data_IF_204896914462
#
_entry.id   IF_204896914462
#
_cell.length_a   1.000
_cell.length_b   1.000
_cell.length_c   1.000
_cell.angle_alpha   90.00
_cell.angle_beta   90.00
_cell.angle_gamma   90.00
#
_symmetry.space_group_name_H-M   'P 1'
#
loop_
_entity.id
_entity.type
_entity.pdbx_description
1 polymer ?
#
# COMPACT_ATOMS: atom_id res chain seq x y z
N UNK A 1 15.12 -8.48 2.52
CA UNK A 1 14.18 -8.72 1.27
C UNK A 1 14.62 -7.59 0.12
N UNK A 2 14.88 -8.21 -0.66
CA UNK A 2 14.55 -7.13 -1.97
C UNK A 2 12.74 -7.61 -1.90
N UNK A 3 11.96 -6.35 -2.16
CA UNK A 3 10.29 -6.46 -1.98
C UNK A 3 10.20 -6.73 -3.32
N UNK A 4 10.71 -6.61 -4.55
CA UNK A 4 10.65 -6.21 -6.00
C UNK A 4 10.45 -7.86 -6.57
N UNK A 5 11.23 -8.89 -5.57
CA UNK A 5 11.38 -10.18 -5.92
C UNK A 5 10.17 -10.60 -5.33
N UNK A 6 9.73 -10.45 -3.83
CA UNK A 6 8.11 -10.45 -3.44
C UNK A 6 6.84 -10.14 -4.44
N UNK A 7 6.62 -9.23 -5.02
CA UNK A 7 5.63 -8.41 -5.54
C UNK A 7 5.75 -9.06 -7.06
N UNK A 8 6.71 -10.01 -7.79
CA UNK A 8 6.54 -10.28 -8.84
C UNK A 8 6.31 -11.55 -8.55
N UNK A 9 5.69 -12.30 -7.73
CA UNK A 9 5.30 -13.49 -7.35
C UNK A 9 3.95 -13.20 -7.68
N UNK A 10 3.03 -14.30 -8.65
CA UNK A 10 1.95 -14.13 -9.57
C UNK A 10 0.76 -14.00 -8.09
N UNK A 11 1.31 -15.14 -6.96
CA UNK A 11 -0.12 -15.13 -5.87
C UNK A 11 0.08 -13.40 -5.72
N UNK A 12 0.86 -12.91 -5.14
CA UNK A 12 0.82 -11.51 -4.70
C UNK A 12 0.48 -10.43 -5.60
N UNK A 13 0.62 -10.50 -7.06
CA UNK A 13 0.29 -9.97 -7.91
C UNK A 13 -1.31 -10.02 -8.10
N UNK A 14 -1.67 -10.83 -7.94
CA UNK A 14 -3.34 -11.44 -7.46
C UNK A 14 -3.94 -10.76 -6.56
N UNK A 15 -3.41 -11.02 -5.53
CA UNK A 15 -3.49 -10.01 -3.95
C UNK A 15 -3.69 -8.39 -4.21
N UNK A 16 -2.57 -8.07 -5.11
CA UNK A 16 -2.32 -6.69 -4.99
C UNK A 16 -3.30 -6.06 -6.35
N UNK A 17 -3.83 -6.72 -7.20
CA UNK A 17 -4.83 -6.64 -8.32
C UNK A 17 -5.85 -6.57 -7.33
N UNK A 18 -6.57 -7.41 -6.38
CA UNK A 18 -7.92 -7.61 -6.07
C UNK A 18 -7.73 -6.48 -4.87
N UNK A 19 -6.98 -6.35 -4.14
CA UNK A 19 -7.49 -5.10 -2.52
C UNK A 19 -7.51 -3.92 -3.48
N UNK A 20 -6.64 -3.40 -4.68
CA UNK A 20 -6.63 -2.26 -5.26
C UNK A 20 -7.67 -2.19 -6.06
N UNK A 21 -8.56 -3.41 -6.92
CA UNK A 21 -9.67 -3.57 -7.71
C UNK A 21 -11.15 -2.78 -6.64
N UNK A 22 -10.47 -3.39 -5.36
CA UNK A 22 -11.72 -3.24 -4.17
C UNK A 22 -11.81 -2.04 -3.43
N UNK A 23 -11.02 -1.53 -3.60
CA UNK A 23 -10.69 -0.41 -2.81
C UNK A 23 -11.22 0.98 -4.31
N UNK A 24 -10.84 0.51 -5.14
CA UNK A 24 -10.71 1.54 -6.54
C UNK A 24 -12.85 1.62 -6.86
N UNK A 25 -13.42 0.37 -6.78
CA UNK A 25 -14.74 0.56 -6.71
C UNK A 25 -15.68 0.70 -5.70
N UNK A 26 -14.79 1.17 -4.19
CA UNK A 26 -15.93 1.48 -3.46
C UNK A 26 -15.32 2.83 -3.22
N UNK A 27 -14.16 4.00 -3.85
CA UNK A 27 -13.87 5.09 -3.67
C UNK A 27 -14.36 5.73 -5.49
N UNK A 28 -15.57 5.91 -5.95
CA UNK A 28 -15.44 6.67 -7.14
C UNK A 28 -15.52 7.45 -7.12
N UNK A 29 -15.43 8.25 -6.63
CA UNK A 29 -14.07 9.95 -6.58
C UNK A 29 -12.95 9.64 -7.38
N UNK A 30 -12.10 8.79 -7.04
CA UNK A 30 -10.94 8.81 -7.27
C UNK A 30 -10.93 7.52 -8.14
N UNK A 31 -11.37 6.57 -8.18
CA UNK A 31 -11.34 5.60 -8.85
C UNK A 31 -9.66 4.88 -8.65
N UNK A 32 -8.83 4.00 -9.71
CA UNK A 32 -7.49 3.84 -9.70
C UNK A 32 -6.89 4.79 -9.95
N UNK A 33 -5.74 4.99 -9.39
CA UNK A 33 -4.87 5.87 -9.73
C UNK A 33 -3.56 5.67 -9.90
N UNK A 34 -2.73 5.99 -10.53
CA UNK A 34 -1.44 5.22 -10.44
C UNK A 34 -0.58 5.80 -9.48
N UNK A 35 0.37 5.22 -8.49
CA UNK A 35 0.86 5.23 -7.54
C UNK A 35 0.19 4.78 -6.16
N UNK A 36 -1.41 4.59 -6.35
CA UNK A 36 -1.99 3.74 -5.39
C UNK A 36 -0.91 2.37 -4.98
N UNK A 37 -1.10 2.17 -5.91
CA UNK A 37 -0.33 0.40 -6.09
C UNK A 37 1.01 -0.09 -5.00
N UNK A 38 1.21 1.47 -5.27
CA UNK A 38 3.42 1.12 -4.27
C UNK A 38 2.53 1.73 -2.82
N UNK A 39 0.98 2.09 -2.37
CA UNK A 39 0.97 1.81 -1.14
C UNK A 39 0.82 0.77 -0.64
N UNK A 40 0.09 0.27 -1.25
CA UNK A 40 0.09 -1.57 -0.92
C UNK A 40 0.82 -1.93 -0.11
N UNK A 41 2.15 -2.04 -1.13
CA UNK A 41 3.47 -2.78 -0.70
C UNK A 41 3.84 -2.75 0.90
N UNK A 42 4.24 -1.93 1.28
CA UNK A 42 4.67 -1.47 2.71
C UNK A 42 4.12 -2.36 3.71
N UNK A 43 2.56 -1.94 3.89
CA UNK A 43 1.54 -2.91 4.75
C UNK A 43 1.52 -4.33 4.38
N UNK A 44 1.27 -4.46 3.14
CA UNK A 44 1.56 -5.83 2.82
C UNK A 44 3.29 -6.78 3.23
N UNK A 45 4.13 -5.97 3.18
CA UNK A 45 5.33 -6.74 3.67
C UNK A 45 5.61 -6.35 5.17
N UNK A 46 5.07 -5.66 5.73
CA UNK A 46 4.90 -5.92 7.28
C UNK A 46 4.22 -6.83 7.65
N UNK A 47 2.86 -7.11 7.23
CA UNK A 47 2.09 -8.68 7.74
C UNK A 47 3.06 -9.66 7.12
N UNK A 48 3.49 -9.68 6.39
CA UNK A 48 3.83 -10.99 5.54
C UNK A 48 5.38 -11.42 5.82
N UNK A 49 5.84 -10.69 6.54
CA UNK A 49 6.74 -11.33 7.25
C UNK A 49 7.16 -11.43 8.75
N UNK A 50 5.35 -11.68 9.06
CA UNK A 50 5.56 -12.56 10.41
C UNK A 50 5.37 -14.10 10.36
N UNK A 51 5.17 -14.49 8.92
CA UNK A 51 4.76 -15.37 8.44
C UNK A 51 6.17 -16.54 7.56
N UNK A 52 6.97 -16.09 7.33
CA UNK A 52 8.19 -15.76 6.73
C UNK A 52 9.66 -16.09 7.27
N UNK A 53 10.24 -17.04 6.85
CA UNK A 53 11.66 -16.85 8.26
C UNK A 53 12.55 -15.84 7.08
N UNK A 54 13.16 -14.92 8.32
CA UNK A 54 13.81 -14.31 7.80
C UNK A 54 15.57 -14.47 7.14
N UNK A 55 16.20 -15.73 7.11
CA UNK A 55 17.23 -16.31 6.82
C UNK A 55 17.32 -16.02 5.13
N UNK A 56 16.57 -16.00 4.37
CA UNK A 56 17.17 -16.16 2.87
C UNK A 56 15.48 -14.91 1.86
N UNK A 57 15.85 -13.66 2.35
CA UNK A 57 15.12 -12.42 1.88
C UNK A 57 14.62 -12.40 0.20
N UNK A 58 15.76 -13.27 -0.76
CA UNK A 58 15.63 -12.82 -2.00
C UNK A 58 14.93 -15.21 -2.25
N UNK A 59 14.85 -15.75 -1.40
CA UNK A 59 13.93 -16.83 -1.43
C UNK A 59 12.58 -17.04 -0.71
N UNK A 60 12.05 -15.86 -0.54
CA UNK A 60 10.42 -15.57 0.62
C UNK A 60 9.71 -16.20 -0.13
N UNK A 61 8.80 -17.80 -0.26
CA UNK A 61 8.14 -18.32 -0.81
C UNK A 61 6.85 -18.00 0.00
N UNK A 62 6.10 -17.15 -0.93
CA UNK A 62 4.91 -16.81 0.03
C UNK A 62 3.58 -18.31 -0.36
N UNK A 63 3.99 -19.04 -1.54
CA UNK A 63 3.31 -20.60 -1.41
C UNK A 63 3.15 -21.40 -0.21
N UNK A 64 4.38 -20.81 0.42
CA UNK A 64 4.44 -22.24 1.87
C UNK A 64 3.54 -21.39 3.19
N UNK A 65 2.94 -20.13 2.53
CA UNK A 65 2.10 -19.49 3.58
C UNK A 65 0.69 -20.19 3.94
N UNK A 66 -0.04 -20.63 4.60
CA UNK A 66 -0.96 -21.16 4.34
C UNK A 66 -2.31 -20.10 4.06
N UNK A 67 -3.44 -20.85 3.38
CA UNK A 67 -4.57 -19.38 2.22
C UNK A 67 -5.40 -19.07 3.45
N UNK A 68 -5.45 -19.70 4.33
CA UNK A 68 -6.23 -18.91 5.87
C UNK A 68 -5.64 -17.18 5.96
N UNK A 69 -3.90 -17.74 6.15
CA UNK A 69 -3.05 -16.58 6.86
C UNK A 69 -2.87 -15.22 5.60
N UNK A 70 -2.92 -15.94 4.37
CA UNK A 70 -2.91 -14.78 2.95
C UNK A 70 -4.11 -13.99 2.88
N UNK A 71 -5.27 -14.84 3.37
CA UNK A 71 -6.42 -13.77 3.34
C UNK A 71 -6.65 -12.77 4.27
N UNK A 72 -6.08 -12.67 6.07
CA UNK A 72 -5.88 -12.19 6.98
C UNK A 72 -4.76 -11.50 6.17
N UNK A 73 -3.81 -11.40 6.06
CA UNK A 73 -2.85 -10.48 5.00
C UNK A 73 -3.26 -9.37 4.26
N UNK A 74 -4.02 -9.95 3.59
CA UNK A 74 -4.59 -9.01 2.06
C UNK A 74 -5.69 -7.77 3.09
N UNK A 75 -6.46 -9.14 3.88
CA UNK A 75 -7.69 -8.15 4.70
C UNK A 75 -7.14 -6.95 5.36
N UNK A 76 -6.07 -7.20 6.35
CA UNK A 76 -5.27 -6.45 7.08
C UNK A 76 -4.51 -5.12 6.03
N UNK A 77 -3.69 -5.53 4.92
CA UNK A 77 -3.10 -4.91 4.31
C UNK A 77 -4.40 -3.89 3.60
N UNK A 78 -5.72 -4.42 3.12
CA UNK A 78 -6.81 -3.57 2.41
C UNK A 78 -7.11 -2.19 3.81
N UNK A 79 -7.26 -2.55 4.98
CA UNK A 79 -7.90 -1.93 6.21
C UNK A 79 -6.79 -0.60 6.53
N UNK A 80 -5.85 -1.26 6.44
CA UNK A 80 -4.38 -0.06 7.06
C UNK A 80 -4.43 0.99 5.79
N UNK A 81 -4.21 0.20 4.49
CA UNK A 81 -4.11 1.39 3.38
C UNK A 81 -5.50 2.04 3.59
N UNK A 82 -6.94 1.73 3.22
CA UNK A 82 -7.37 2.10 2.72
C UNK A 82 -7.64 3.07 4.14
N UNK A 83 -6.98 3.18 5.53
CA UNK A 83 -7.22 3.85 6.51
C UNK A 83 -5.96 5.09 6.66
N UNK A 84 -4.94 4.55 5.38
CA UNK A 84 -4.17 5.68 5.10
C UNK A 84 -4.82 6.75 4.26
N UNK A 85 -5.40 6.11 3.26
CA UNK A 85 -5.86 6.92 2.31
C UNK A 85 -7.00 7.60 2.73
N UNK A 86 -7.92 7.55 3.33
CA UNK A 86 -9.06 8.32 4.03
C UNK A 86 -8.31 9.59 4.28
N UNK A 87 -7.04 10.13 4.76
CA UNK A 87 -6.05 11.11 5.32
C UNK A 87 -5.68 11.78 4.62
N UNK A 88 -5.96 11.43 2.79
CA UNK A 88 -5.37 12.13 2.09
C UNK A 88 -5.99 11.84 0.51
N UNK A 89 -7.29 11.47 0.55
CA UNK A 89 -8.18 10.98 -0.37
C UNK A 89 -7.92 12.35 -1.67
N UNK A 90 -7.62 13.48 -1.11
CA UNK A 90 -7.51 14.48 -2.33
C UNK A 90 -6.16 14.48 -3.41
N UNK A 91 -5.67 14.05 -2.90
CA UNK A 91 -4.34 13.50 -4.00
C UNK A 91 -4.89 13.02 -4.51
N UNK A 92 -5.92 12.04 -4.48
CA UNK A 92 -6.27 10.61 -5.90
C UNK A 92 -7.38 11.15 -6.52
N UNK A 93 -8.57 12.29 -6.17
CA UNK A 93 -9.52 12.46 -6.71
C UNK A 93 -9.38 13.57 -8.34
N UNK A 94 -10.00 14.19 -9.37
CA UNK A 94 -9.72 14.20 -10.47
C UNK A 94 -8.94 15.68 -10.39
N UNK A 95 -8.16 15.89 -10.94
CA UNK A 95 -7.16 16.92 -11.27
C UNK A 95 -5.97 17.26 -9.73
N UNK A 96 -6.16 15.83 -8.62
CA UNK A 96 -5.26 15.59 -7.65
C UNK A 96 -4.81 17.03 -6.89
N UNK A 97 -6.14 17.82 -6.39
CA UNK A 97 -6.13 18.96 -5.79
C UNK A 97 -4.75 18.99 -4.37
N UNK A 98 -4.96 17.64 -4.17
CA UNK A 98 -4.59 17.60 -2.39
C UNK A 98 -2.65 17.86 -3.05
N UNK A 99 -2.13 17.36 -3.74
CA UNK A 99 -1.05 16.64 -4.28
C UNK A 99 -0.50 18.34 -4.67
N UNK A 100 -1.27 19.15 -5.68
CA UNK A 100 -0.92 20.50 -5.85
C UNK A 100 -0.62 21.16 -4.83
N UNK A 101 -1.75 21.50 -3.81
CA UNK A 101 -1.90 22.06 -2.61
C UNK A 101 -0.33 21.44 -1.87
N UNK A 102 0.14 20.28 -1.55
CA UNK A 102 1.35 19.94 -0.94
C UNK A 102 2.49 20.25 -1.85
N UNK A 103 2.49 20.39 -3.07
CA UNK A 103 3.93 20.81 -3.70
C UNK A 103 3.86 22.08 -3.70
N UNK A 104 2.53 22.86 -3.35
CA UNK A 104 3.21 24.39 -3.15
C UNK A 104 3.37 24.94 -1.87
N UNK A 105 3.10 23.86 -1.03
CA UNK A 105 3.55 24.18 0.48
C UNK A 105 4.91 23.97 0.35
N UNK A 106 5.50 23.31 -0.07
CA UNK A 106 6.71 22.34 0.03
C UNK A 106 7.40 23.77 -0.78
N UNK A 107 7.58 24.22 -1.74
CA UNK A 107 7.63 25.40 -2.39
C UNK A 107 7.99 26.52 -1.26
N UNK A 108 7.13 27.00 -0.41
CA UNK A 108 6.81 28.10 -0.02
C UNK A 108 7.53 27.65 1.60
N UNK A 109 7.69 26.58 1.76
CA UNK A 109 8.91 26.20 3.05
C UNK A 109 10.49 26.06 2.35
N UNK A 110 10.41 25.80 1.56
CA UNK A 110 12.11 25.21 0.76
C UNK A 110 12.36 26.89 0.78
N UNK A 111 11.33 28.12 0.60
CA UNK A 111 11.73 29.39 0.39
C UNK A 111 12.11 30.03 1.25
N UNK A 112 11.45 29.73 2.30
CA UNK A 112 12.04 30.37 3.70
C UNK A 112 12.74 29.26 4.39
N UNK A 113 13.26 28.53 4.68
CA UNK A 113 13.84 27.75 5.49
C UNK A 113 15.71 27.68 4.89
N UNK A 114 15.22 27.70 3.29
CA UNK A 114 16.52 27.00 2.26
C UNK A 114 16.65 27.95 1.37
N UNK A 115 16.88 29.43 1.23
CA UNK A 115 16.71 30.13 -0.16
C UNK A 115 17.37 30.13 -0.94
N UNK A 116 18.42 29.19 -0.75
CA UNK A 116 19.49 29.50 -1.93
C UNK A 116 19.62 28.23 -2.60
N UNK A 117 18.86 27.10 -2.02
CA UNK A 117 18.19 26.09 -2.60
C UNK A 117 17.05 26.06 -3.48
N UNK A 118 16.06 26.95 -2.86
CA UNK A 118 15.06 28.01 -3.87
C UNK A 118 15.44 28.50 -4.90
N UNK A 119 16.24 29.34 -4.88
CA UNK A 119 16.66 30.37 -6.00
C UNK A 119 17.77 29.43 -6.66
N UNK A 120 18.35 28.54 -6.32
CA UNK A 120 19.09 28.01 -7.61
C UNK A 120 18.20 26.81 -8.45
N UNK A 121 16.95 26.16 -7.58
CA UNK A 121 16.36 25.21 -8.64
C UNK A 121 15.59 26.35 -9.42
N UNK A 122 15.16 27.58 -9.14
CA UNK A 122 14.73 29.01 -10.14
C UNK A 122 15.53 29.01 -11.41
N UNK A 123 16.84 29.34 -10.86
CA UNK A 123 18.28 29.50 -12.12
C UNK A 123 18.38 28.48 -12.99
N UNK A 124 17.85 27.71 -12.31
CA UNK A 124 17.84 25.88 -13.29
C UNK A 124 16.44 25.53 -14.12
N UNK A 125 15.97 26.62 -13.86
CA UNK A 125 14.14 26.02 -14.45
C UNK A 125 14.27 25.24 -13.64
N UNK A 126 14.36 24.32 -12.78
CA UNK A 126 13.46 23.01 -12.12
C UNK A 126 12.68 23.77 -11.29
N UNK A 127 11.00 23.12 -11.86
CA UNK A 127 9.56 23.03 -11.04
C UNK A 127 9.17 22.40 -10.31
N UNK A 128 9.13 22.97 -8.99
CA UNK A 128 8.85 21.59 -7.60
C UNK A 128 8.28 20.09 -8.19
N UNK A 129 7.23 20.83 -8.81
CA UNK A 129 5.56 19.73 -9.73
C UNK A 129 6.78 18.60 -10.47
N UNK A 130 8.15 18.76 -10.94
CA UNK A 130 8.77 18.04 -11.51
C UNK A 130 9.29 16.78 -11.02
N UNK A 131 9.73 17.26 -9.52
CA UNK A 131 10.06 15.84 -8.91
C UNK A 131 9.43 15.61 -7.60
N UNK A 132 8.39 16.57 -6.72
CA UNK A 132 7.89 16.35 -5.81
C UNK A 132 6.38 15.61 -5.90
N UNK A 133 5.93 15.89 -7.38
CA UNK A 133 4.67 15.62 -7.63
C UNK A 133 4.76 13.90 -7.15
N UNK A 134 5.76 12.80 -7.57
CA UNK A 134 6.06 11.75 -7.20
C UNK A 134 6.79 11.21 -5.63
N UNK A 135 6.84 12.16 -5.40
CA UNK A 135 7.31 12.19 -3.57
C UNK A 135 5.54 12.55 -2.64
N UNK A 136 4.92 13.11 -3.26
CA UNK A 136 3.40 13.43 -2.71
C UNK A 136 2.91 12.20 -2.88
N UNK A 137 2.46 12.03 -4.47
CA UNK A 137 2.00 10.81 -4.63
C UNK A 137 1.67 9.39 -4.74
N UNK A 138 3.38 9.32 -3.58
CA UNK A 138 4.12 7.87 -3.51
C UNK A 138 4.13 7.26 -2.37
N UNK A 139 4.11 9.07 -1.44
CA UNK A 139 4.23 9.35 0.08
C UNK A 139 6.09 8.83 0.03
N UNK A 140 6.84 9.27 -0.73
CA UNK A 140 8.46 8.71 -0.93
C UNK A 140 8.64 7.47 -0.77
N UNK A 141 7.56 6.57 -1.05
CA UNK A 141 7.74 5.17 -1.05
C UNK A 141 8.90 4.47 -2.53
N UNK A 142 9.23 5.67 -3.55
CA UNK A 142 10.03 5.47 -4.49
C UNK A 142 11.44 5.85 -4.20
N UNK A 143 11.73 6.84 -3.31
CA UNK A 143 12.81 7.67 -3.29
C UNK A 143 13.74 6.59 -1.67
N UNK A 144 12.71 6.40 -0.99
CA UNK A 144 13.54 5.98 0.28
C UNK A 144 13.13 4.18 0.19
N UNK A 145 14.27 3.32 0.30
CA UNK A 145 14.12 1.74 0.70
C UNK A 145 12.95 1.73 1.16
N UNK A 146 12.29 0.79 1.50
CA UNK A 146 10.95 0.40 2.46
C UNK A 146 11.33 -0.06 3.84
N UNK A 147 12.98 -0.42 4.37
CA UNK A 147 13.21 -0.23 5.74
C UNK A 147 12.76 0.89 6.66
N UNK A 148 13.15 1.98 5.53
CA UNK A 148 13.23 3.50 6.10
C UNK A 148 11.94 4.32 6.16
N UNK A 149 11.16 3.41 5.59
CA UNK A 149 9.45 3.95 6.09
C UNK A 149 8.62 3.54 6.95
N UNK A 150 9.55 3.31 8.08
CA UNK A 150 8.93 2.99 9.39
C UNK A 150 8.43 1.51 9.60
N UNK A 151 7.85 1.04 8.24
CA UNK A 151 7.07 -0.34 8.14
C UNK A 151 7.96 -1.44 8.17
N UNK A 152 8.86 -1.78 7.85
CA UNK A 152 9.66 -2.58 8.38
C UNK A 152 9.98 -2.67 9.89
N UNK A 153 9.48 -3.89 10.78
CA UNK A 153 10.18 -3.86 12.04
C UNK A 153 11.74 -3.98 12.34
N UNK A 154 12.51 -3.09 12.11
CA UNK A 154 14.18 -3.23 12.57
C UNK A 154 14.07 -3.51 13.86
N UNK A 155 14.42 -4.61 14.36
CA UNK A 155 15.06 -5.35 15.68
C UNK A 155 14.02 -5.59 16.76
N UNK A 156 12.71 -6.51 16.25
CA UNK A 156 12.12 -6.60 17.43
C UNK A 156 12.47 -8.29 17.65
N UNK A 157 13.46 -8.04 18.18
CA UNK A 157 14.19 -9.50 18.43
C UNK A 157 13.23 -10.81 18.74
N UNK A 158 12.89 -11.60 17.71
CA UNK A 158 11.57 -12.97 17.69
C UNK A 158 12.15 -13.31 19.18
N UNK A 159 12.67 -13.08 20.14
CA UNK A 159 12.92 -13.09 21.93
C UNK A 159 12.34 -12.70 22.73
N UNK A 160 10.73 -12.98 22.55
CA UNK A 160 9.73 -12.66 23.64
C UNK A 160 8.43 -12.35 23.31
N UNK A 161 7.69 -12.35 22.15
CA UNK A 161 6.41 -12.28 21.93
C UNK A 161 6.12 -13.67 22.09
N UNK A 162 4.99 -14.34 23.33
CA UNK A 162 4.47 -15.17 22.92
C UNK A 162 3.50 -15.94 21.97
N UNK A 163 3.86 -16.93 21.54
CA UNK A 163 3.22 -17.52 20.54
C UNK A 163 1.77 -17.66 20.73
N UNK A 164 0.88 -16.95 19.54
CA UNK A 164 -0.30 -17.37 19.77
C UNK A 164 -0.91 -18.78 20.68
N UNK A 165 -1.89 -18.53 21.77
CA UNK A 165 -2.16 -19.42 21.92
C UNK A 165 -2.98 -20.32 20.79
N UNK A 166 -2.23 -22.19 20.63
CA UNK A 166 -3.61 -22.70 19.77
C UNK A 166 -5.07 -22.40 20.39
N UNK A 167 -5.53 -22.43 19.26
CA UNK A 167 -7.08 -21.51 19.16
C UNK A 167 -7.74 -22.65 19.49
N UNK A 168 -8.29 -22.43 20.80
CA UNK A 168 -9.77 -23.25 20.82
C UNK A 168 -11.12 -23.83 20.25
N UNK A 169 -11.51 -24.68 20.27
CA UNK A 169 -12.26 -25.27 19.34
C UNK A 169 -13.22 -24.60 18.47
N UNK A 170 -13.60 -24.64 16.79
CA UNK A 170 -14.51 -23.20 16.34
C UNK A 170 -15.94 -23.56 17.14
N UNK A 171 -16.38 -22.01 17.13
CA UNK A 171 -18.04 -22.41 17.43
C UNK A 171 -18.04 -22.80 16.16
N UNK A 172 -19.79 -23.09 16.18
CA UNK A 172 -20.52 -24.23 16.05
C UNK A 172 -21.07 -23.35 14.95
N UNK A 173 -20.65 -23.87 13.44
CA UNK A 173 -20.92 -23.47 12.04
C UNK A 173 -22.51 -23.02 12.11
N UNK A 174 -22.98 -21.62 11.92
CA UNK A 174 -24.29 -21.12 11.77
C UNK A 174 -25.13 -21.94 10.79
N UNK A 175 -26.44 -22.77 10.49
CA UNK A 175 -26.50 -22.97 9.19
C UNK A 175 -27.03 -22.02 8.02
N UNK A 176 -26.69 -21.60 7.18
CA UNK A 176 -26.87 -20.74 5.65
C UNK A 176 -27.91 -20.53 5.58
N UNK A 177 -28.11 -18.86 5.85
CA UNK A 177 -29.94 -17.87 5.75
C UNK A 177 -29.52 -18.13 4.59
N UNK A 178 -30.88 -18.94 3.94
CA UNK A 178 -31.20 -18.61 1.92
C UNK A 178 -31.30 -17.53 1.97
N UNK A 179 -30.42 -16.64 0.61
CA UNK A 179 -30.87 -15.26 -0.15
C UNK A 179 -29.66 -15.52 -0.83
N UNK A 180 -30.80 -16.11 -2.15
CA UNK A 180 -30.08 -16.09 -3.47
C UNK A 180 -30.44 -14.77 -4.26
N UNK A 181 -29.78 -14.23 -5.33
CA UNK A 181 -30.39 -13.41 -6.56
C UNK A 181 -29.35 -11.82 -6.09
N UNK A 182 -28.57 -11.64 -6.63
CA UNK A 182 -28.01 -10.81 -7.80
C UNK A 182 -26.92 -10.76 -8.18
N UNK A 183 -26.34 -10.93 -9.06
CA UNK A 183 -25.47 -11.13 -9.82
C UNK A 183 -25.16 -12.26 -11.01
N UNK A 184 -26.00 -11.20 -12.30
CA UNK A 184 -25.71 -11.65 -13.45
C UNK A 184 -25.91 -10.22 -14.14
N UNK A 185 -24.68 -9.33 -14.64
CA UNK A 185 -24.52 -8.32 -15.40
C UNK A 185 -23.34 -7.45 -15.15
N UNK A 186 -22.00 -7.96 -15.03
CA UNK A 186 -21.17 -6.70 -14.67
C UNK A 186 -19.51 -6.83 -15.42
N UNK A 187 -20.00 -8.14 -15.99
CA UNK A 187 -18.54 -8.11 -17.33
C UNK A 187 -18.56 -7.76 -18.32
N UNK A 188 -18.07 -6.38 -18.38
CA UNK A 188 -17.11 -6.02 -19.75
C UNK A 188 -17.20 -4.27 -19.24
N UNK A 189 -15.98 -4.11 -18.50
CA UNK A 189 -15.38 -2.85 -19.18
C UNK A 189 -13.98 -3.02 -18.20
N UNK A 190 -12.94 -3.29 -19.21
CA UNK A 190 -11.22 -2.99 -19.08
C UNK A 190 -10.87 -3.65 -20.45
N UNK A 191 -10.95 -3.01 -21.22
CA UNK A 191 -10.35 -3.21 -22.23
C UNK A 191 -10.02 -1.43 -23.41
N UNK A 192 -9.54 -1.08 -22.59
CA UNK A 192 -8.76 0.62 -23.59
C UNK A 192 -7.15 0.94 -22.65
#
# INVERSE_FOLDING_TARGET
MSPEALILQPKVTEIFERILFIWAIRHPASGYVQGINDLVTPFFVVFICEYIDDEDADSADISRVPEDVLRNVEADTYWCMSRLLDGIQDNYTFAQPGIQMKVKMLEELVSRIDEQVHRHLGQHEVRYLQFTFRWMNNLLTRELPLRCTGMCPQGVSRQGRPRAPPRGPDPPVLPPRAGRTLLSSAGRVLAV
#
